data_IF_448851711757
#
_entry.id   IF_448851711757
#
_cell.length_a   1.000
_cell.length_b   1.000
_cell.length_c   1.000
_cell.angle_alpha   90.00
_cell.angle_beta   90.00
_cell.angle_gamma   90.00
#
_symmetry.space_group_name_H-M   'P 1'
#
loop_
_entity.id
_entity.type
_entity.pdbx_description
1 polymer ?
#
# COMPACT_ATOMS: atom_id res chain seq x y z
N UNK A 1 6.30 -0.13 -2.07
CA UNK A 1 5.30 0.82 -2.70
C UNK A 1 5.52 2.11 -3.53
N UNK A 2 6.29 2.97 -2.85
CA UNK A 2 7.03 4.15 -3.20
C UNK A 2 7.61 3.93 -4.56
N UNK A 3 8.28 2.91 -4.75
CA UNK A 3 8.98 2.19 -6.01
C UNK A 3 8.62 1.77 -7.11
N UNK A 4 6.90 1.71 -7.29
CA UNK A 4 6.20 1.07 -8.09
C UNK A 4 5.29 2.53 -7.93
N UNK A 5 5.21 3.07 -9.29
CA UNK A 5 4.56 3.96 -10.21
C UNK A 5 2.71 3.35 -10.16
N UNK A 6 1.85 4.03 -10.20
CA UNK A 6 0.99 3.81 -9.95
C UNK A 6 -0.59 4.19 -9.83
N UNK A 7 -0.46 5.11 -11.30
CA UNK A 7 -1.64 5.62 -12.05
C UNK A 7 -2.61 5.14 -11.97
N UNK A 8 -3.89 5.32 -12.24
CA UNK A 8 -5.11 4.31 -11.81
C UNK A 8 -5.10 3.57 -13.18
N UNK A 9 -5.78 2.60 -12.50
CA UNK A 9 -5.62 1.85 -13.89
C UNK A 9 -3.72 0.66 -14.59
N UNK A 10 -3.45 1.21 -13.17
CA UNK A 10 -1.90 0.80 -13.22
C UNK A 10 -1.26 0.07 -11.66
N UNK A 11 -2.19 0.06 -11.03
CA UNK A 11 -1.94 -0.27 -9.56
C UNK A 11 -0.95 -1.41 -9.47
N UNK A 12 -0.64 -2.55 -10.76
CA UNK A 12 -0.28 -3.96 -9.85
C UNK A 12 0.72 -3.93 -9.25
N UNK A 13 1.72 -3.03 -9.44
CA UNK A 13 3.18 -3.19 -8.42
C UNK A 13 2.75 -2.81 -7.31
N UNK A 14 2.00 -2.19 -6.77
CA UNK A 14 1.68 -1.80 -5.58
C UNK A 14 0.99 -3.03 -4.86
N UNK A 15 -0.23 -3.35 -5.22
CA UNK A 15 -0.78 -4.80 -5.00
C UNK A 15 -0.03 -5.72 -4.84
N UNK A 16 1.11 -6.33 -5.81
CA UNK A 16 2.20 -6.84 -5.73
C UNK A 16 3.26 -6.70 -4.08
N UNK A 17 3.66 -5.71 -4.15
CA UNK A 17 4.08 -5.58 -2.63
C UNK A 17 3.21 -5.56 -1.38
N UNK A 18 2.06 -5.29 -1.44
CA UNK A 18 1.03 -5.44 -0.35
C UNK A 18 0.41 -6.86 0.06
N UNK A 19 0.20 -7.70 -1.40
CA UNK A 19 0.13 -9.40 -1.31
C UNK A 19 1.54 -9.71 -0.62
N UNK A 20 2.65 -9.37 -0.75
CA UNK A 20 3.94 -9.95 -0.67
C UNK A 20 3.78 -9.75 1.23
N UNK A 21 3.56 -8.91 1.35
CA UNK A 21 4.02 -8.08 2.40
C UNK A 21 3.09 -9.24 3.82
N UNK A 22 1.49 -9.14 3.08
CA UNK A 22 1.14 -10.02 3.87
C UNK A 22 1.35 -11.98 3.80
N UNK A 23 1.49 -12.06 2.99
CA UNK A 23 2.34 -13.65 2.75
C UNK A 23 3.65 -13.43 3.83
N UNK A 24 4.36 -12.48 4.00
CA UNK A 24 5.36 -12.66 4.95
C UNK A 24 5.00 -12.48 5.98
N UNK A 25 3.87 -12.17 6.68
CA UNK A 25 3.38 -11.85 8.24
C UNK A 25 2.41 -13.35 7.88
N UNK A 26 2.08 -13.90 7.16
CA UNK A 26 1.20 -15.65 8.03
C UNK A 26 -0.23 -15.48 7.04
N UNK A 27 -0.57 -14.03 6.57
CA UNK A 27 -1.69 -13.54 5.82
C UNK A 27 -2.11 -15.09 4.34
N UNK A 28 -2.85 -15.55 4.53
CA UNK A 28 -2.88 -16.65 3.39
C UNK A 28 -4.19 -16.01 2.65
N UNK A 29 -5.26 -15.45 3.02
CA UNK A 29 -6.58 -15.14 2.75
C UNK A 29 -6.30 -13.81 2.03
N UNK A 30 -5.52 -14.05 0.55
CA UNK A 30 -5.67 -12.66 -0.08
C UNK A 30 -5.42 -12.96 -1.83
N UNK A 31 -6.26 -12.69 -1.92
CA UNK A 31 -6.79 -12.16 -3.28
C UNK A 31 -7.11 -10.69 -4.35
N UNK A 32 -6.68 -10.64 -5.37
CA UNK A 32 -7.44 -9.96 -6.29
C UNK A 32 -8.95 -10.02 -7.13
N UNK A 33 -9.10 -9.06 -6.92
CA UNK A 33 -10.96 -9.35 -7.95
C UNK A 33 -10.18 -8.80 -9.14
N UNK A 34 -11.84 -8.57 -10.13
CA UNK A 34 -11.81 -8.35 -10.76
C UNK A 34 -10.96 -7.28 -11.66
N UNK A 35 -11.81 -6.29 -10.63
CA UNK A 35 -11.71 -4.74 -10.87
C UNK A 35 -10.06 -3.99 -10.47
N UNK A 36 -8.82 -5.29 -9.69
CA UNK A 36 -8.13 -5.02 -9.50
C UNK A 36 -7.87 -4.55 -7.99
N UNK A 37 -8.65 -4.59 -6.93
CA UNK A 37 -8.81 -4.18 -5.65
C UNK A 37 -7.64 -5.77 -5.04
N UNK A 38 -7.08 -5.15 -4.12
CA UNK A 38 -6.36 -6.20 -3.34
C UNK A 38 -7.27 -6.27 -1.99
N UNK A 39 -7.70 -7.63 -1.55
CA UNK A 39 -8.64 -7.79 -0.22
C UNK A 39 -7.62 -8.79 0.08
N UNK A 40 -7.18 -9.20 1.53
CA UNK A 40 -6.82 -9.51 2.43
C UNK A 40 -7.34 -10.00 3.72
N UNK A 41 -7.65 -10.90 4.47
CA UNK A 41 -8.92 -11.11 5.25
C UNK A 41 -7.74 -11.96 6.26
N UNK A 42 -8.20 -11.05 7.71
CA UNK A 42 -7.24 -11.97 8.90
C UNK A 42 -8.62 -12.56 9.56
N UNK A 43 -8.39 -13.38 10.08
CA UNK A 43 -10.09 -14.28 11.12
C UNK A 43 -9.35 -14.15 11.90
N UNK A 44 -10.18 -14.16 12.76
CA UNK A 44 -10.12 -14.03 14.50
C UNK A 44 -10.21 -15.08 14.92
N UNK A 45 -9.98 -15.35 16.11
CA UNK A 45 -10.45 -17.06 16.74
C UNK A 45 -11.93 -17.05 17.60
N UNK A 46 -12.27 -15.38 17.61
CA UNK A 46 -13.63 -15.63 18.68
C UNK A 46 -14.76 -14.57 17.62
N UNK A 47 -16.01 -15.19 17.22
CA UNK A 47 -16.70 -14.67 16.71
C UNK A 47 -16.77 -12.79 17.37
N UNK A 48 -17.38 -12.33 16.36
CA UNK A 48 -16.94 -10.57 16.78
C UNK A 48 -17.43 -9.79 15.75
N UNK A 49 -16.94 -8.42 15.61
CA UNK A 49 -17.45 -7.86 14.66
C UNK A 49 -15.88 -7.73 13.59
N UNK A 50 -16.22 -7.13 12.55
CA UNK A 50 -15.71 -7.10 11.29
C UNK A 50 -14.73 -5.53 11.56
N UNK A 51 -13.65 -5.39 11.40
CA UNK A 51 -13.06 -3.99 10.51
C UNK A 51 -12.81 -4.03 9.82
N UNK A 52 -13.33 -3.22 8.78
CA UNK A 52 -12.64 -3.08 7.57
C UNK A 52 -11.89 -2.12 7.18
N UNK A 53 -10.71 -1.98 7.26
CA UNK A 53 -9.63 -1.15 6.39
C UNK A 53 -10.01 -0.71 4.83
N UNK A 54 -10.48 0.43 4.41
CA UNK A 54 -10.04 0.94 3.14
C UNK A 54 -9.18 2.05 2.67
N UNK A 55 -8.83 1.98 1.37
CA UNK A 55 -7.75 2.61 1.00
C UNK A 55 -7.56 2.84 -0.23
N UNK A 56 -7.14 3.51 -1.52
CA UNK A 56 -6.55 3.38 -2.56
C UNK A 56 -5.54 3.62 -2.92
N UNK A 57 -4.86 2.37 -3.94
CA UNK A 57 -3.66 2.54 -4.32
C UNK A 57 -2.54 3.03 -5.38
N UNK A 58 -3.51 3.59 -5.93
CA UNK A 58 -3.70 4.56 -7.48
C UNK A 58 -2.46 6.08 -7.19
N UNK A 59 -2.28 6.39 -7.84
CA UNK A 59 -1.26 8.19 -7.46
C UNK A 59 -1.47 8.98 -8.78
N UNK A 60 -1.78 10.09 -8.53
CA UNK A 60 -1.48 11.09 -9.61
C UNK A 60 -0.12 10.80 -10.37
N UNK A 61 -0.18 11.09 -11.57
CA UNK A 61 1.24 10.98 -12.23
C UNK A 61 2.22 11.93 -11.57
N UNK A 62 3.75 11.60 -12.12
CA UNK A 62 4.44 12.68 -11.68
C UNK A 62 4.90 13.03 -12.91
N UNK A 63 4.30 14.42 -13.21
CA UNK A 63 5.12 15.23 -14.17
C UNK A 63 5.43 16.40 -13.41
N UNK A 64 6.47 17.16 -14.39
CA UNK A 64 7.44 18.26 -14.11
C UNK A 64 8.70 17.19 -13.50
N UNK A 65 9.18 16.30 -13.52
CA UNK A 65 9.78 15.16 -12.51
C UNK A 65 11.09 15.93 -12.28
N UNK A 66 11.95 17.13 -13.19
CA UNK A 66 12.78 18.13 -12.66
C UNK A 66 13.12 19.11 -11.56
N UNK A 67 11.13 19.05 -11.52
CA UNK A 67 10.68 20.45 -9.97
C UNK A 67 11.23 19.40 -8.88
N UNK A 68 11.03 17.76 -8.87
CA UNK A 68 11.56 17.00 -7.63
C UNK A 68 13.03 17.62 -7.04
N UNK A 69 12.60 17.73 -5.75
CA UNK A 69 14.06 17.78 -5.09
C UNK A 69 14.31 16.35 -4.91
N UNK A 70 13.77 15.30 -4.63
CA UNK A 70 13.95 13.94 -4.15
C UNK A 70 13.59 13.49 -5.52
N UNK A 71 13.91 11.90 -6.38
CA UNK A 71 13.08 11.33 -6.94
C UNK A 71 12.00 10.91 -6.42
N UNK A 72 10.85 11.01 -7.20
CA UNK A 72 9.50 10.53 -6.65
C UNK A 72 9.46 9.47 -6.46
N UNK A 73 9.48 8.22 -7.07
CA UNK A 73 9.81 7.09 -7.02
C UNK A 73 10.98 6.37 -5.92
N UNK A 74 11.76 7.06 -5.78
CA UNK A 74 13.43 6.52 -4.66
C UNK A 74 12.69 5.56 -3.54
N UNK A 75 11.82 6.61 -3.10
CA UNK A 75 11.29 6.21 -1.29
C UNK A 75 12.43 6.76 -0.65
N UNK A 76 13.30 7.97 -0.52
CA UNK A 76 14.49 8.29 0.06
C UNK A 76 14.15 8.61 1.55
N UNK A 77 14.68 8.55 2.57
CA UNK A 77 14.48 9.08 3.96
C UNK A 77 15.53 9.65 4.24
N UNK A 78 14.89 11.28 4.71
CA UNK A 78 16.12 12.25 4.80
C UNK A 78 15.52 12.85 6.21
N UNK A 79 16.48 13.24 7.37
CA UNK A 79 15.70 13.64 7.99
C UNK A 79 14.63 13.10 8.98
N UNK A 80 14.37 11.65 9.22
CA UNK A 80 12.72 11.59 9.20
C UNK A 80 11.55 11.49 8.88
N UNK A 81 12.24 11.78 7.38
CA UNK A 81 11.01 12.38 6.58
C UNK A 81 11.08 11.01 5.39
N UNK A 82 9.81 10.64 4.94
CA UNK A 82 10.13 9.81 3.85
C UNK A 82 9.54 10.50 2.14
N UNK A 83 10.40 10.90 1.42
CA UNK A 83 10.01 11.65 0.00
C UNK A 83 9.45 10.46 -0.84
N UNK A 84 8.43 11.06 -1.74
CA UNK A 84 8.31 10.60 -3.25
C UNK A 84 6.56 10.61 -3.36
N UNK A 85 6.32 10.34 -4.40
CA UNK A 85 4.88 9.85 -5.07
C UNK A 85 4.05 8.88 -4.26
N UNK A 86 3.09 9.36 -3.63
CA UNK A 86 2.05 8.90 -2.86
C UNK A 86 2.71 8.32 -1.54
N UNK A 87 3.41 8.88 -0.69
CA UNK A 87 3.84 9.05 0.41
C UNK A 87 2.95 9.97 1.29
N UNK A 88 2.37 10.60 0.87
CA UNK A 88 1.11 11.34 1.87
C UNK A 88 -0.51 11.05 1.25
N UNK A 89 -0.37 10.64 0.19
CA UNK A 89 -1.38 10.14 -0.42
C UNK A 89 -1.71 9.13 -1.68
N UNK A 90 -1.83 7.87 -1.13
CA UNK A 90 -1.99 7.45 0.21
C UNK A 90 -1.44 6.25 0.70
N UNK A 91 -0.15 5.82 -0.03
CA UNK A 91 0.77 4.73 0.09
C UNK A 91 1.05 4.46 1.57
N UNK A 92 1.42 5.41 2.56
CA UNK A 92 2.05 5.55 3.86
C UNK A 92 0.51 5.32 4.56
N UNK A 93 -0.06 5.37 4.16
CA UNK A 93 -1.66 5.35 4.83
C UNK A 93 -2.14 3.40 4.48
N UNK A 94 -1.62 3.29 3.66
CA UNK A 94 -1.96 1.51 3.37
C UNK A 94 -1.07 0.64 3.77
N UNK A 95 0.19 1.44 3.83
CA UNK A 95 1.37 0.24 4.71
C UNK A 95 0.61 0.64 6.25
N UNK A 96 0.63 1.74 7.27
CA UNK A 96 0.28 1.76 8.37
C UNK A 96 -1.07 0.35 8.69
N UNK A 97 -1.64 0.63 7.76
CA UNK A 97 -3.09 -0.30 7.85
C UNK A 97 -2.90 -1.50 7.70
N UNK A 98 -2.06 -1.78 6.83
CA UNK A 98 -1.05 -3.84 6.67
C UNK A 98 -0.66 -4.06 8.24
N UNK A 99 0.31 -3.34 8.32
CA UNK A 99 1.28 -3.00 9.49
C UNK A 99 -0.03 -3.41 10.62
N UNK A 100 -0.43 -2.70 11.10
CA UNK A 100 -1.50 -2.40 12.26
C UNK A 100 -2.07 -3.70 12.37
N UNK A 101 -3.02 -4.22 11.10
CA UNK A 101 -3.92 -5.23 10.97
C UNK A 101 -2.89 -6.38 11.29
N UNK A 102 -1.58 -6.64 10.79
CA UNK A 102 -1.28 -7.45 10.68
C UNK A 102 -0.15 -7.67 12.61
N UNK A 103 -0.25 -6.83 12.92
CA UNK A 103 0.71 -6.40 14.48
C UNK A 103 -0.58 -6.77 15.51
N UNK A 104 -2.03 -6.81 15.09
CA UNK A 104 -3.24 -7.20 15.63
C UNK A 104 -3.50 -8.52 15.54
N UNK A 105 -3.43 -9.37 14.64
CA UNK A 105 -3.95 -10.47 14.08
C UNK A 105 -3.41 -11.83 14.79
#
# INVERSE_FOLDING_TARGET
>A
MIASPSVSGNEKGVASALSGFFASVGVTDVMTDRCGNLIARMHGDRPGKTILFDGHMDTVPVVDREDWAHDPYAGEIENGRLYGRGTSDMKCALACMAVAAAAHW
#
